data_IF_279169944752
#
_entry.id   IF_279169944752
#
_cell.length_a   1.000
_cell.length_b   1.000
_cell.length_c   1.000
_cell.angle_alpha   90.00
_cell.angle_beta   90.00
_cell.angle_gamma   90.00
#
_symmetry.space_group_name_H-M   'P 1'
#
loop_
_entity.id
_entity.type
_entity.pdbx_description
1 polymer ?
#
# COMPACT_ATOMS: atom_id res chain seq x y z
N UNK A 1 -34.52 -36.09 67.98
CA UNK A 1 -34.34 -36.48 66.32
C UNK A 1 -33.11 -35.49 66.02
N UNK A 2 -32.59 -35.85 65.04
CA UNK A 2 -31.07 -35.65 64.56
C UNK A 2 -31.71 -34.51 63.91
N UNK A 3 -31.04 -33.32 62.98
CA UNK A 3 -29.43 -33.27 63.30
C UNK A 3 -28.77 -32.11 62.60
N UNK A 4 -27.30 -31.60 62.66
CA UNK A 4 -26.59 -30.66 62.56
C UNK A 4 -27.29 -29.88 60.92
N UNK A 5 -27.46 -28.45 61.82
CA UNK A 5 -27.62 -27.22 60.85
C UNK A 5 -26.47 -26.94 60.10
N UNK A 6 -26.40 -27.22 58.75
CA UNK A 6 -25.51 -26.82 58.22
C UNK A 6 -25.50 -25.55 57.40
N UNK A 7 -24.45 -25.04 57.78
CA UNK A 7 -23.88 -23.60 58.11
C UNK A 7 -22.87 -23.32 56.70
N UNK A 8 -23.97 -23.05 55.69
CA UNK A 8 -22.81 -23.00 54.05
C UNK A 8 -22.45 -21.45 54.50
N UNK A 9 -21.14 -21.58 54.21
CA UNK A 9 -20.21 -20.63 54.57
C UNK A 9 -20.27 -19.75 53.07
N UNK A 10 -21.02 -18.33 53.35
CA UNK A 10 -20.43 -17.39 52.02
C UNK A 10 -19.32 -17.24 52.25
N UNK A 11 -18.41 -17.85 50.98
CA UNK A 11 -17.20 -17.29 50.83
C UNK A 11 -17.14 -15.85 50.26
N UNK A 12 -17.08 -14.97 50.88
CA UNK A 12 -17.15 -13.36 50.53
C UNK A 12 -15.50 -12.95 49.55
N UNK A 13 -15.87 -12.11 48.46
CA UNK A 13 -14.38 -11.61 48.12
C UNK A 13 -13.69 -10.92 49.01
N UNK A 14 -12.32 -11.45 48.83
CA UNK A 14 -11.49 -10.34 49.59
C UNK A 14 -11.15 -9.16 48.87
N UNK A 15 -10.48 -8.00 49.72
CA UNK A 15 -10.37 -6.87 48.96
C UNK A 15 -9.35 -6.93 48.42
N UNK A 16 -7.89 -8.25 49.00
CA UNK A 16 -6.77 -8.43 48.51
C UNK A 16 -7.18 -8.61 46.90
N UNK A 17 -7.87 -9.93 46.60
CA UNK A 17 -8.56 -10.19 45.22
C UNK A 17 -8.30 -9.24 44.22
N UNK A 18 -9.30 -8.10 44.38
CA UNK A 18 -9.85 -6.90 43.94
C UNK A 18 -8.56 -6.38 43.58
N UNK A 19 -7.92 -5.65 44.74
CA UNK A 19 -6.56 -5.35 44.39
C UNK A 19 -5.44 -5.41 43.84
N UNK A 20 -5.37 -6.84 43.57
CA UNK A 20 -4.11 -7.29 42.56
C UNK A 20 -4.81 -7.20 41.24
N UNK A 21 -6.41 -7.55 41.25
CA UNK A 21 -6.42 -7.61 39.94
C UNK A 21 -6.49 -6.14 39.25
N UNK A 22 -6.96 -5.03 40.07
CA UNK A 22 -6.97 -3.37 39.44
C UNK A 22 -5.23 -3.50 39.44
N UNK A 23 -4.52 -4.02 39.82
CA UNK A 23 -3.00 -3.29 39.60
C UNK A 23 -2.56 -4.35 38.46
N UNK A 24 -3.04 -5.53 38.11
CA UNK A 24 -2.45 -6.26 36.80
C UNK A 24 -3.31 -5.34 35.55
N UNK A 25 -4.30 -5.06 35.86
CA UNK A 25 -5.38 -4.53 34.79
C UNK A 25 -4.75 -3.43 34.57
N UNK A 26 -3.73 -2.31 35.39
CA UNK A 26 -3.50 -1.37 35.32
C UNK A 26 -1.98 -1.14 34.58
N UNK A 27 -1.72 -2.44 35.05
CA UNK A 27 0.11 -2.80 34.00
C UNK A 27 -0.20 -3.20 32.77
N UNK A 28 -1.07 -3.76 32.36
CA UNK A 28 -1.40 -4.42 31.35
C UNK A 28 -1.73 -3.55 30.25
N UNK A 29 -2.40 -2.32 30.79
CA UNK A 29 -2.42 -0.68 30.00
C UNK A 29 -1.62 -0.15 29.71
N UNK A 30 -1.17 -0.03 30.15
CA UNK A 30 0.28 0.88 29.62
C UNK A 30 1.56 0.01 28.52
N UNK A 31 0.73 -1.33 28.02
CA UNK A 31 1.98 -1.75 27.51
C UNK A 31 1.21 -2.03 26.12
N UNK A 32 -0.04 -1.73 25.95
CA UNK A 32 -0.60 -1.63 24.48
C UNK A 32 -0.11 -0.25 23.58
N UNK A 33 0.76 -0.36 22.99
CA UNK A 33 1.09 0.10 22.02
C UNK A 33 0.73 -0.78 20.44
N UNK A 34 -0.57 -0.14 19.94
CA UNK A 34 -0.91 -0.73 18.36
C UNK A 34 0.14 -0.15 17.76
N UNK A 35 1.09 -0.75 17.31
CA UNK A 35 1.62 -0.66 16.03
C UNK A 35 1.36 -1.24 14.57
N UNK A 36 0.00 -0.30 14.32
CA UNK A 36 -0.96 -0.72 13.17
C UNK A 36 -0.62 0.25 11.90
N UNK A 37 0.21 1.04 11.87
CA UNK A 37 0.49 2.47 10.59
C UNK A 37 1.13 1.97 9.59
N UNK A 38 1.80 0.78 9.65
CA UNK A 38 2.49 0.49 7.93
C UNK A 38 2.09 -0.45 7.00
N UNK A 39 0.75 -1.59 7.44
CA UNK A 39 0.22 -2.24 6.45
C UNK A 39 -0.34 -1.21 5.42
N UNK A 40 -1.42 -0.55 5.24
CA UNK A 40 -1.62 0.28 4.22
C UNK A 40 -1.15 0.92 3.19
N UNK A 41 -0.01 1.78 3.85
CA UNK A 41 1.27 2.42 2.88
C UNK A 41 2.03 1.39 2.36
N UNK A 42 2.31 0.15 2.96
CA UNK A 42 3.36 -1.33 1.77
C UNK A 42 2.42 -1.20 0.71
N UNK A 43 0.94 -1.51 0.98
CA UNK A 43 -0.26 -2.38 -0.13
C UNK A 43 -0.06 -0.69 -1.37
N UNK A 44 0.00 0.18 -0.60
CA UNK A 44 -0.51 1.54 -2.00
C UNK A 44 0.73 1.38 -2.43
N UNK A 45 2.04 1.37 -1.87
CA UNK A 45 2.73 1.31 -2.81
C UNK A 45 3.13 0.19 -3.69
N UNK A 46 2.81 -1.36 -3.45
CA UNK A 46 3.06 -2.09 -4.00
C UNK A 46 1.56 -1.78 -5.34
N UNK A 47 0.73 -1.61 -5.32
CA UNK A 47 -0.22 -0.87 -6.27
C UNK A 47 0.30 -0.01 -7.54
N UNK A 48 0.77 0.96 -6.72
CA UNK A 48 1.60 2.12 -7.62
C UNK A 48 2.36 1.28 -8.96
N UNK A 49 3.24 0.15 -7.70
CA UNK A 49 4.36 -0.77 -8.98
C UNK A 49 3.67 -1.15 -10.10
N UNK A 50 2.83 -1.82 -9.23
CA UNK A 50 1.96 -3.04 -10.47
C UNK A 50 1.25 -1.89 -11.58
N UNK A 51 0.76 -0.82 -11.10
CA UNK A 51 0.30 0.01 -12.04
C UNK A 51 1.23 0.61 -13.15
N UNK A 52 2.30 0.88 -12.97
CA UNK A 52 3.22 1.09 -13.48
C UNK A 52 4.15 -0.06 -14.46
N UNK A 53 4.36 -0.97 -13.82
CA UNK A 53 4.01 -2.29 -14.72
C UNK A 53 3.57 -2.48 -15.58
N UNK A 54 1.90 -2.53 -15.35
CA UNK A 54 0.98 -2.83 -16.16
C UNK A 54 0.84 -1.31 -17.50
N UNK A 55 1.07 -0.19 -17.51
CA UNK A 55 1.38 0.81 -18.23
C UNK A 55 2.53 0.73 -19.03
N UNK A 56 3.82 0.30 -18.31
CA UNK A 56 5.02 -0.27 -19.47
C UNK A 56 4.43 -1.35 -19.98
N UNK A 57 3.82 -2.33 -19.97
CA UNK A 57 3.85 -3.57 -20.87
C UNK A 57 2.62 -2.89 -22.04
N UNK A 58 1.55 -2.13 -21.91
CA UNK A 58 1.31 -1.83 -23.00
C UNK A 58 1.54 -0.82 -23.84
N UNK A 59 3.07 0.27 -23.04
CA UNK A 59 3.58 0.80 -23.93
C UNK A 59 4.48 0.06 -24.82
N UNK A 60 5.10 -0.97 -24.04
CA UNK A 60 6.18 -1.62 -25.48
C UNK A 60 5.03 -2.44 -26.27
N UNK A 61 3.89 -2.75 -25.62
CA UNK A 61 2.97 -3.24 -27.42
C UNK A 61 2.61 -2.13 -27.90
N UNK A 62 2.17 -1.03 -27.79
CA UNK A 62 1.98 0.13 -28.53
C UNK A 62 3.07 0.41 -29.67
N UNK A 63 4.32 0.53 -28.77
CA UNK A 63 5.76 0.66 -30.10
C UNK A 63 5.95 -1.01 -30.86
N UNK A 64 5.29 -1.89 -30.85
CA UNK A 64 6.06 -3.16 -31.43
C UNK A 64 4.71 -2.84 -32.48
N UNK A 65 3.72 -2.09 -32.79
CA UNK A 65 2.77 -1.91 -33.39
C UNK A 65 3.22 -0.73 -34.42
N UNK A 66 3.76 0.65 -33.60
CA UNK A 66 3.74 2.00 -34.54
C UNK A 66 5.09 2.62 -34.09
N UNK A 67 6.21 1.61 -33.98
CA UNK A 67 7.54 1.90 -34.03
C UNK A 67 8.27 3.03 -33.07
N UNK A 68 7.29 3.75 -32.39
CA UNK A 68 7.47 5.00 -31.91
C UNK A 68 6.45 4.78 -30.12
N UNK A 69 6.81 5.42 -29.51
CA UNK A 69 5.77 5.83 -27.86
C UNK A 69 4.88 6.48 -27.90
N UNK A 70 3.22 6.56 -27.28
CA UNK A 70 2.56 7.28 -28.00
C UNK A 70 3.24 8.99 -27.03
N UNK A 71 2.69 9.80 -27.52
CA UNK A 71 2.72 11.26 -27.09
C UNK A 71 2.47 11.25 -25.34
N UNK A 72 1.06 10.85 -25.41
CA UNK A 72 0.44 11.16 -24.15
C UNK A 72 -0.20 9.12 -23.65
N UNK A 73 -0.54 9.19 -22.35
CA UNK A 73 -0.63 7.82 -21.98
C UNK A 73 -2.22 7.73 -22.43
N UNK A 74 -2.98 8.77 -22.59
CA UNK A 74 -4.52 8.74 -23.33
C UNK A 74 -4.96 7.62 -24.42
N UNK A 75 -3.86 7.57 -25.10
CA UNK A 75 -3.38 7.09 -26.55
C UNK A 75 -3.70 5.48 -26.66
N UNK A 76 -3.31 5.19 -25.00
CA UNK A 76 -3.15 3.39 -25.08
C UNK A 76 -4.69 3.13 -24.50
N UNK A 77 -5.69 4.11 -24.35
CA UNK A 77 -6.96 3.56 -24.05
C UNK A 77 -7.80 3.62 -25.53
N UNK A 78 -7.62 3.98 -26.11
CA UNK A 78 -8.60 4.67 -27.55
C UNK A 78 -8.45 3.53 -28.74
N UNK A 79 -9.41 3.63 -29.23
CA UNK A 79 -9.47 2.97 -30.36
C UNK A 79 -10.09 1.68 -30.37
N UNK A 80 -10.36 0.61 -31.50
CA UNK A 80 -11.28 -0.24 -31.40
C UNK A 80 -10.38 -1.35 -30.71
N UNK A 81 -9.21 -1.35 -30.54
CA UNK A 81 -8.81 -2.52 -29.89
C UNK A 81 -7.29 -2.24 -28.68
N UNK A 82 -8.01 -0.99 -27.72
CA UNK A 82 -7.02 -0.59 -26.62
C UNK A 82 -6.10 -1.40 -26.18
N UNK A 83 -4.43 -1.17 -25.89
CA UNK A 83 -3.94 -1.61 -25.44
C UNK A 83 -3.95 -1.50 -23.53
N UNK A 84 -4.74 -0.79 -23.05
CA UNK A 84 -5.49 -0.80 -21.96
C UNK A 84 -7.28 -0.18 -21.84
N UNK A 85 -7.23 -0.65 -20.67
CA UNK A 85 -8.39 -0.39 -20.52
C UNK A 85 -9.27 0.78 -20.16
N UNK A 86 -8.83 1.19 -19.41
CA UNK A 86 -8.26 2.30 -18.44
C UNK A 86 -7.20 2.73 -17.93
N UNK A 87 -6.45 3.94 -17.89
CA UNK A 87 -5.44 4.74 -16.71
C UNK A 87 -5.71 3.89 -15.32
N UNK A 88 -4.88 3.29 -14.76
CA UNK A 88 -4.79 3.41 -13.71
C UNK A 88 -4.50 5.01 -12.80
N UNK A 89 -4.77 4.78 -11.97
CA UNK A 89 -4.43 6.07 -10.98
C UNK A 89 -3.87 5.69 -9.56
N UNK A 90 -3.04 6.81 -9.07
CA UNK A 90 -2.44 6.50 -7.87
C UNK A 90 -3.49 6.31 -6.99
N UNK A 91 -3.65 5.12 -5.79
CA UNK A 91 -4.36 5.04 -5.13
C UNK A 91 -4.97 5.96 -3.88
N UNK A 92 -4.06 6.59 -3.60
CA UNK A 92 -4.67 7.68 -2.50
C UNK A 92 -4.77 9.15 -3.42
N UNK A 93 -4.37 9.74 -4.13
CA UNK A 93 -4.83 11.04 -4.27
C UNK A 93 -5.26 10.83 -5.61
N UNK A 94 -5.61 9.59 -6.30
CA UNK A 94 -6.41 9.15 -8.12
C UNK A 94 -5.99 10.14 -8.95
N UNK A 95 -4.65 10.72 -8.41
CA UNK A 95 -3.84 11.44 -9.88
C UNK A 95 -3.68 10.42 -10.72
N UNK A 96 -3.47 11.06 -11.89
CA UNK A 96 -2.48 10.23 -12.81
C UNK A 96 -0.72 9.96 -12.48
N UNK A 97 -0.36 9.11 -12.90
CA UNK A 97 1.11 8.85 -13.30
C UNK A 97 1.67 9.69 -14.46
N UNK A 98 2.93 10.14 -13.70
CA UNK A 98 3.69 11.06 -14.53
C UNK A 98 4.53 10.18 -15.56
N UNK A 99 4.05 10.58 -16.90
CA UNK A 99 4.89 10.23 -17.87
C UNK A 99 5.52 11.09 -18.57
N UNK A 100 6.75 10.91 -19.20
CA UNK A 100 7.61 11.78 -20.26
C UNK A 100 7.99 10.77 -21.13
N UNK A 101 8.30 11.75 -22.03
CA UNK A 101 8.95 11.08 -24.01
C UNK A 101 9.54 11.83 -24.61
N UNK A 102 10.68 11.75 -24.93
CA UNK A 102 11.99 12.09 -25.07
C UNK A 102 12.14 11.16 -26.93
N UNK A 103 12.51 12.50 -28.33
CA UNK A 103 12.20 11.94 -29.75
C UNK A 103 11.46 12.20 -30.43
N UNK A 104 11.61 12.60 -31.35
CA UNK A 104 10.74 12.82 -32.75
C UNK A 104 10.65 12.18 -33.51
N UNK A 105 9.97 11.19 -33.98
CA UNK A 105 8.85 10.51 -32.94
C UNK A 105 9.66 10.03 -31.82
N UNK A 106 8.72 9.99 -30.87
CA UNK A 106 9.06 9.83 -29.67
C UNK A 106 9.67 8.03 -29.55
N UNK A 107 10.67 7.63 -28.68
CA UNK A 107 11.81 6.90 -28.94
C UNK A 107 11.73 6.33 -27.41
N UNK A 108 11.83 6.90 -26.35
CA UNK A 108 12.20 6.96 -25.31
C UNK A 108 11.33 7.32 -24.09
N UNK A 109 11.23 6.57 -22.99
CA UNK A 109 10.38 7.01 -22.03
C UNK A 109 10.35 7.19 -20.57
N UNK A 110 9.94 7.74 -19.51
CA UNK A 110 10.47 7.67 -18.28
C UNK A 110 8.75 7.79 -18.03
N UNK A 111 8.51 7.01 -16.52
CA UNK A 111 6.88 6.58 -16.13
C UNK A 111 7.38 6.66 -14.76
N UNK A 112 7.12 7.18 -14.10
CA UNK A 112 7.43 7.52 -12.53
C UNK A 112 5.98 7.50 -11.54
N UNK A 113 6.15 7.26 -10.44
CA UNK A 113 5.47 7.07 -9.49
C UNK A 113 5.94 7.52 -8.06
N UNK A 114 4.98 8.76 -7.16
CA UNK A 114 5.80 8.88 -5.79
C UNK A 114 5.35 7.69 -4.98
N UNK A 115 6.10 7.06 -4.31
CA UNK A 115 6.13 6.14 -2.94
C UNK A 115 5.79 6.90 -1.47
N UNK A 116 5.27 6.38 -1.03
CA UNK A 116 4.62 6.89 0.64
C UNK A 116 5.58 6.19 1.57
N UNK A 117 6.54 5.16 1.24
CA UNK A 117 7.54 4.81 1.99
C UNK A 117 9.35 5.08 1.11
N UNK A 118 9.62 5.89 1.87
CA UNK A 118 11.35 6.59 1.78
C UNK A 118 12.21 5.10 1.63
N UNK A 119 12.10 4.33 2.75
CA UNK A 119 12.70 2.87 2.86
C UNK A 119 12.34 1.93 2.32
N UNK A 120 11.51 1.88 0.69
CA UNK A 120 11.46 0.93 -0.07
C UNK A 120 12.69 0.68 -1.16
N UNK A 121 13.06 -0.38 -1.11
CA UNK A 121 14.37 -1.18 -1.92
C UNK A 121 14.37 -0.41 -3.21
N UNK A 122 12.78 -0.54 -3.75
CA UNK A 122 13.01 0.00 -5.09
C UNK A 122 12.77 1.65 -5.75
N UNK A 123 13.14 2.36 -4.64
CA UNK A 123 13.46 4.24 -4.51
C UNK A 123 14.37 3.94 -5.14
N UNK A 124 14.34 5.06 -6.28
CA UNK A 124 15.66 5.27 -7.23
C UNK A 124 16.56 5.89 -6.11
N UNK A 125 18.17 5.46 -6.16
CA UNK A 125 18.95 5.80 -5.24
C UNK A 125 19.44 7.36 -5.56
N UNK A 126 19.29 8.31 -4.64
CA UNK A 126 19.22 9.75 -4.84
C UNK A 126 17.84 10.66 -4.86
N UNK A 127 16.92 10.04 -5.15
CA UNK A 127 15.77 10.74 -5.27
C UNK A 127 15.05 9.99 -4.09
N UNK A 128 14.63 10.54 -3.46
CA UNK A 128 13.93 10.16 -1.77
C UNK A 128 11.96 10.23 -2.41
N UNK A 129 11.85 8.85 -2.25
CA UNK A 129 10.62 8.43 -3.14
C UNK A 129 9.90 8.23 -4.19
N UNK A 130 10.89 8.00 -5.02
CA UNK A 130 10.37 7.92 -6.57
C UNK A 130 11.23 6.70 -6.72
N UNK A 131 9.67 5.85 -7.51
CA UNK A 131 10.14 4.65 -8.43
C UNK A 131 9.90 5.25 -9.98
N UNK A 132 10.66 4.42 -10.63
CA UNK A 132 10.60 4.92 -11.75
C UNK A 132 11.26 3.48 -12.73
N UNK A 133 10.00 3.91 -14.15
CA UNK A 133 10.35 2.54 -15.09
C UNK A 133 10.50 3.28 -16.30
N UNK A 134 11.46 2.97 -17.15
CA UNK A 134 12.52 3.08 -18.55
C UNK A 134 11.90 2.66 -19.49
N UNK A 135 12.29 2.93 -20.51
CA UNK A 135 11.89 2.26 -22.14
C UNK A 135 13.15 1.32 -22.44
N UNK A 136 13.04 0.07 -22.23
CA UNK A 136 14.23 -0.78 -22.63
C UNK A 136 14.60 -0.33 -23.94
N UNK A 137 15.79 0.13 -23.83
CA UNK A 137 17.08 0.01 -25.09
C UNK A 137 16.90 -1.17 -26.11
#
# INVERSE_FOLDING_TARGET
MNLFKNIRSRQGFTLLELMIVVVIVGMLAIIIVPNLISGPTRARDSQRKADLQTIKNSLEGYYNDNNSYPATLEVLTQGNSPYLKALPTDPKTKTAYIYTTAGNPPNSYILKANLENNNDKDVKSGTSKVYELNSTN
#
